data_IF_306829801217
#
_entry.id   IF_306829801217
#
_cell.length_a   1.000
_cell.length_b   1.000
_cell.length_c   1.000
_cell.angle_alpha   90.00
_cell.angle_beta   90.00
_cell.angle_gamma   90.00
#
_symmetry.space_group_name_H-M   'P 1'
#
loop_
_entity.id
_entity.type
_entity.pdbx_description
1 polymer ?
#
# COMPACT_ATOMS: atom_id res chain seq x y z
N UNK A 1 23.31 -9.77 -20.31
CA UNK A 1 22.73 -8.69 -19.69
C UNK A 1 22.28 -7.66 -20.73
N UNK A 2 23.01 -7.01 -21.64
CA UNK A 2 22.67 -6.33 -22.42
C UNK A 2 21.71 -6.84 -23.69
N UNK A 3 22.22 -8.21 -24.02
CA UNK A 3 21.25 -8.32 -25.40
C UNK A 3 20.17 -9.12 -24.09
N UNK A 4 19.90 -9.21 -23.37
CA UNK A 4 18.65 -10.12 -22.15
C UNK A 4 17.32 -8.60 -22.27
N UNK A 5 18.38 -7.18 -22.32
CA UNK A 5 17.81 -6.39 -21.72
C UNK A 5 16.96 -6.01 -23.42
N UNK A 6 18.27 -5.97 -24.14
CA UNK A 6 17.20 -5.55 -25.83
C UNK A 6 16.13 -6.90 -26.02
N UNK A 7 16.24 -8.17 -25.69
CA UNK A 7 15.21 -8.91 -26.01
C UNK A 7 13.86 -8.56 -25.21
N UNK A 8 14.15 -8.40 -24.30
CA UNK A 8 13.30 -7.73 -23.13
C UNK A 8 12.60 -6.78 -23.55
N UNK A 9 12.97 -5.67 -23.99
CA UNK A 9 12.42 -4.23 -24.89
C UNK A 9 11.64 -4.79 -26.01
N UNK A 10 12.82 -5.80 -26.93
CA UNK A 10 11.80 -5.67 -27.93
C UNK A 10 10.34 -7.00 -27.82
N UNK A 11 10.13 -7.39 -26.84
CA UNK A 11 9.12 -8.53 -26.31
C UNK A 11 8.10 -7.50 -25.57
N UNK A 12 8.50 -6.95 -25.01
CA UNK A 12 7.55 -6.16 -23.64
C UNK A 12 6.92 -4.73 -23.72
N UNK A 13 7.88 -3.96 -24.81
CA UNK A 13 7.82 -2.78 -24.80
C UNK A 13 7.27 -2.60 -26.18
N UNK A 14 6.50 -1.76 -26.33
CA UNK A 14 6.09 -1.17 -27.85
C UNK A 14 4.31 -0.49 -27.25
N UNK A 15 3.96 0.32 -28.93
CA UNK A 15 2.89 1.48 -28.73
C UNK A 15 1.67 0.81 -28.34
N UNK A 16 1.08 -0.60 -28.35
CA UNK A 16 0.01 -1.68 -27.79
C UNK A 16 -0.06 -1.20 -26.62
N UNK A 17 0.70 -0.56 -25.84
CA UNK A 17 1.43 -1.19 -24.41
C UNK A 17 1.55 -0.05 -23.75
N UNK A 18 1.34 1.14 -24.22
CA UNK A 18 1.59 2.82 -23.88
C UNK A 18 0.25 3.71 -23.83
N UNK A 19 -0.05 4.25 -22.49
CA UNK A 19 -0.45 5.06 -22.13
C UNK A 19 -0.17 6.35 -22.06
N UNK A 20 -1.17 7.34 -22.95
CA UNK A 20 -0.24 9.09 -23.03
C UNK A 20 -1.47 10.01 -22.17
N UNK A 21 -0.92 10.30 -21.36
CA UNK A 21 -2.12 11.54 -20.37
C UNK A 21 -1.30 12.80 -20.93
N UNK A 22 -2.25 13.54 -21.54
CA UNK A 22 -1.27 14.73 -21.43
C UNK A 22 -2.86 16.36 -20.62
N UNK A 23 -1.78 16.67 -20.00
CA UNK A 23 -3.03 17.90 -19.12
C UNK A 23 -2.08 19.36 -19.43
N UNK A 24 -2.51 20.07 -19.40
CA UNK A 24 -2.21 21.76 -19.83
C UNK A 24 -3.03 22.63 -20.55
N UNK A 25 -2.25 23.46 -21.36
CA UNK A 25 -2.47 24.58 -22.26
C UNK A 25 -2.40 24.02 -23.68
N UNK A 26 -3.25 23.16 -24.23
CA UNK A 26 -2.98 22.66 -25.75
C UNK A 26 -4.48 23.15 -26.38
N UNK A 27 -4.33 23.11 -27.82
CA UNK A 27 -5.35 22.98 -29.40
C UNK A 27 -5.10 21.11 -28.59
N UNK A 28 -6.25 20.14 -28.76
CA UNK A 28 -6.58 18.96 -28.64
C UNK A 28 -6.37 18.44 -29.32
N UNK A 29 -6.26 18.83 -31.32
CA UNK A 29 -6.55 18.45 -32.37
C UNK A 29 -5.22 18.28 -32.99
N UNK A 30 -4.29 19.31 -32.48
CA UNK A 30 -3.23 19.62 -32.66
C UNK A 30 -2.48 18.77 -31.94
N UNK A 31 -2.30 18.90 -30.53
CA UNK A 31 -1.68 17.70 -29.92
C UNK A 31 -1.77 16.32 -30.33
N UNK A 32 -2.77 15.69 -30.68
CA UNK A 32 -3.31 14.39 -31.00
C UNK A 32 -2.33 14.05 -32.60
N UNK A 33 -2.69 15.36 -32.99
CA UNK A 33 -2.07 14.88 -34.84
C UNK A 33 -0.46 15.19 -34.35
N UNK A 34 -0.09 15.90 -33.50
CA UNK A 34 1.73 15.67 -33.00
C UNK A 34 2.02 14.57 -32.28
N UNK A 35 0.96 13.79 -31.24
CA UNK A 35 1.71 12.61 -31.19
C UNK A 35 1.61 11.35 -31.97
N UNK A 36 0.09 11.46 -32.88
CA UNK A 36 0.39 10.07 -33.37
C UNK A 36 1.94 10.52 -34.51
N UNK A 37 2.12 11.80 -35.10
CA UNK A 37 3.28 11.57 -35.98
C UNK A 37 5.02 11.23 -34.91
N UNK A 38 4.94 11.64 -33.82
CA UNK A 38 5.65 11.45 -33.42
C UNK A 38 6.20 9.76 -32.96
N UNK A 39 4.84 9.51 -32.57
CA UNK A 39 4.48 7.84 -32.37
C UNK A 39 4.29 6.80 -33.56
N UNK A 40 3.79 7.32 -34.88
CA UNK A 40 3.93 6.93 -36.12
C UNK A 40 4.51 5.27 -36.29
N UNK A 41 5.92 5.59 -35.86
CA UNK A 41 6.87 4.20 -36.37
C UNK A 41 6.96 3.73 -34.59
N UNK A 42 6.53 3.87 -34.28
CA UNK A 42 6.67 2.79 -32.74
C UNK A 42 5.99 1.50 -33.07
N UNK A 43 6.75 0.32 -33.18
CA UNK A 43 6.41 -0.95 -33.22
C UNK A 43 5.33 -1.21 -31.96
N UNK A 44 4.60 -2.23 -32.23
CA UNK A 44 3.47 -3.29 -31.37
C UNK A 44 4.98 -3.70 -30.39
N UNK A 45 5.19 -4.20 -29.45
CA UNK A 45 5.25 -5.00 -28.38
C UNK A 45 5.32 -6.40 -29.08
N UNK A 46 6.73 -7.01 -28.93
CA UNK A 46 7.32 -8.41 -30.06
C UNK A 46 6.34 -9.39 -29.26
N UNK A 47 5.66 -9.79 -27.95
CA UNK A 47 5.09 -10.96 -27.71
C UNK A 47 3.66 -10.41 -26.89
N UNK A 48 2.90 -11.44 -26.40
CA UNK A 48 1.57 -10.73 -25.64
C UNK A 48 2.12 -10.41 -24.14
N UNK A 49 1.52 -9.88 -23.14
CA UNK A 49 1.29 -9.51 -22.41
C UNK A 49 0.76 -11.43 -21.32
N UNK A 50 1.62 -11.55 -20.63
CA UNK A 50 0.91 -12.76 -19.79
C UNK A 50 0.03 -11.99 -18.69
N UNK A 51 -1.10 -12.39 -18.37
CA UNK A 51 -1.36 -11.46 -17.44
C UNK A 51 -1.06 -12.23 -16.14
N UNK A 52 -0.76 -11.40 -15.30
CA UNK A 52 -0.29 -11.66 -13.74
C UNK A 52 -1.26 -12.67 -13.35
N UNK A 53 -1.29 -13.41 -11.91
CA UNK A 53 -2.15 -14.03 -11.30
C UNK A 53 -2.63 -13.34 -10.37
N UNK A 54 -3.57 -13.46 -9.28
CA UNK A 54 -3.95 -12.70 -8.45
C UNK A 54 -2.64 -13.02 -7.15
N UNK A 55 -2.11 -12.35 -6.82
CA UNK A 55 -1.38 -12.81 -5.27
C UNK A 55 -2.53 -13.63 -4.35
N UNK A 56 -1.54 -14.66 -3.74
CA UNK A 56 -2.54 -15.09 -2.83
C UNK A 56 -2.18 -14.75 -1.55
N UNK A 57 -3.05 -14.56 -0.77
CA UNK A 57 -3.50 -14.23 0.79
C UNK A 57 -2.15 -15.42 1.71
N UNK A 58 -1.69 -14.61 2.54
CA UNK A 58 -0.67 -15.60 3.60
C UNK A 58 -1.94 -16.07 4.65
N UNK A 59 -2.33 -17.38 5.17
CA UNK A 59 -3.16 -18.03 5.59
C UNK A 59 -2.81 -18.07 7.58
N UNK A 60 -1.44 -17.96 7.61
CA UNK A 60 -0.19 -17.50 9.14
C UNK A 60 0.52 -17.10 8.94
N UNK A 61 0.69 -16.69 9.93
CA UNK A 61 2.07 -15.49 10.66
C UNK A 61 3.47 -16.58 9.97
N UNK A 62 4.13 -15.65 9.40
CA UNK A 62 5.96 -16.02 8.98
C UNK A 62 6.38 -14.93 9.49
N UNK A 63 7.85 -14.82 9.83
CA UNK A 63 8.79 -13.98 9.92
C UNK A 63 10.14 -13.80 9.34
N UNK A 64 10.24 -13.18 8.70
CA UNK A 64 11.28 -12.71 7.97
C UNK A 64 12.41 -11.68 8.69
N UNK A 65 13.16 -11.92 8.96
CA UNK A 65 14.15 -11.44 10.17
C UNK A 65 15.35 -10.94 9.31
N UNK A 66 15.35 -9.72 9.12
CA UNK A 66 16.51 -9.02 8.56
C UNK A 66 17.86 -8.87 9.24
N UNK A 67 18.79 -9.63 9.97
CA UNK A 67 19.67 -8.85 10.67
C UNK A 67 21.15 -7.95 10.21
N UNK A 68 20.62 -6.87 11.11
CA UNK A 68 21.33 -5.74 11.18
C UNK A 68 22.41 -5.42 12.21
N UNK A 69 23.34 -6.05 12.18
CA UNK A 69 24.40 -6.11 13.41
C UNK A 69 24.88 -4.97 14.11
N UNK A 70 24.78 -4.55 15.23
CA UNK A 70 25.05 -3.45 16.16
C UNK A 70 23.97 -2.14 16.23
N UNK A 71 22.56 -2.70 15.25
CA UNK A 71 21.79 -1.70 15.37
C UNK A 71 21.11 -1.61 16.86
N UNK A 72 20.92 -0.33 17.52
CA UNK A 72 20.10 0.25 18.67
C UNK A 72 18.55 -0.01 18.37
N UNK A 73 18.24 0.11 17.17
CA UNK A 73 16.81 0.16 17.20
C UNK A 73 16.41 -1.35 16.44
N UNK A 74 15.13 -1.77 16.41
CA UNK A 74 14.45 -2.65 15.40
C UNK A 74 13.16 -1.99 14.26
N UNK A 75 13.48 -2.17 13.36
CA UNK A 75 12.10 -1.90 12.37
C UNK A 75 11.42 -2.80 12.57
N UNK A 76 10.08 -2.81 11.89
CA UNK A 76 9.06 -3.64 11.65
C UNK A 76 7.76 -3.13 10.72
N UNK A 77 7.44 -4.15 9.94
CA UNK A 77 6.40 -4.28 9.22
C UNK A 77 5.30 -5.48 8.90
N UNK A 78 4.63 -5.11 9.12
CA UNK A 78 3.17 -6.28 9.53
C UNK A 78 2.19 -6.17 8.39
N UNK A 79 2.09 -7.13 7.77
CA UNK A 79 1.34 -6.87 6.30
C UNK A 79 0.57 -8.36 5.74
N UNK A 80 0.02 -7.96 4.75
CA UNK A 80 -0.37 -9.13 3.62
C UNK A 80 -0.97 -8.75 2.46
N UNK A 81 -1.10 -9.37 1.57
CA UNK A 81 -1.98 -9.07 0.22
C UNK A 81 -3.66 -8.76 0.81
N UNK A 82 -3.61 -7.07 0.04
CA UNK A 82 -5.33 -6.25 0.21
C UNK A 82 -6.05 -6.42 -1.25
N UNK A 83 -6.80 -5.66 -1.43
CA UNK A 83 -7.55 -5.14 -2.32
C UNK A 83 -7.10 -4.62 -3.75
N UNK A 84 -7.89 -4.91 -4.78
CA UNK A 84 -6.90 -4.51 -6.28
C UNK A 84 -7.56 -3.18 -6.32
N UNK A 85 -6.90 -2.44 -7.17
CA UNK A 85 -6.89 -1.04 -7.45
C UNK A 85 -8.58 -0.38 -7.72
N UNK A 86 -9.25 -1.55 -8.55
CA UNK A 86 -10.61 -2.11 -9.03
C UNK A 86 -11.58 -1.78 -7.74
N UNK A 87 -11.16 -2.73 -6.57
CA UNK A 87 -11.88 -2.50 -5.46
C UNK A 87 -12.83 -1.63 -5.16
N UNK A 88 -14.54 -2.10 -5.55
CA UNK A 88 -15.43 -0.45 -5.59
C UNK A 88 -15.73 0.40 -4.49
N UNK A 89 -15.65 -0.19 -2.99
CA UNK A 89 -15.74 0.20 -1.58
C UNK A 89 -14.34 0.87 -1.32
N UNK A 90 -13.54 1.60 -1.81
CA UNK A 90 -12.60 2.11 -1.61
C UNK A 90 -12.71 3.63 -0.93
N UNK A 91 -13.88 4.50 -0.47
CA UNK A 91 -13.95 5.21 0.29
C UNK A 91 -13.73 5.02 1.92
N UNK A 92 -14.75 3.87 2.19
CA UNK A 92 -14.90 3.23 3.20
C UNK A 92 -13.75 2.79 4.13
N UNK A 93 -12.91 2.37 2.64
CA UNK A 93 -11.47 1.91 2.77
C UNK A 93 -10.67 2.59 3.68
N UNK A 94 -9.90 3.64 2.86
CA UNK A 94 -9.28 4.48 3.31
C UNK A 94 -9.73 5.45 4.33
N UNK A 95 -11.36 5.76 4.28
CA UNK A 95 -11.39 6.16 6.20
C UNK A 95 -10.76 5.03 6.88
N UNK A 96 -11.02 4.00 6.95
CA UNK A 96 -10.65 3.30 7.97
C UNK A 96 -9.27 2.92 7.79
N UNK A 97 -8.40 3.23 6.91
CA UNK A 97 -7.12 2.99 6.94
C UNK A 97 -6.52 4.56 7.82
N UNK A 98 -7.35 5.44 7.42
CA UNK A 98 -6.84 6.96 7.95
C UNK A 98 -6.42 7.35 9.48
N UNK A 99 -8.06 6.55 10.06
CA UNK A 99 -8.18 6.33 11.18
C UNK A 99 -7.47 5.23 12.51
N UNK A 100 -7.03 3.96 11.60
CA UNK A 100 -6.18 2.76 12.20
C UNK A 100 -4.85 3.49 12.10
N UNK A 101 -3.98 3.56 11.21
CA UNK A 101 -2.59 4.05 11.06
C UNK A 101 -2.57 5.85 10.10
N UNK A 102 -3.61 6.07 9.01
CA UNK A 102 -3.04 6.75 8.30
C UNK A 102 -2.73 8.30 8.47
N UNK A 103 -2.79 8.83 9.80
CA UNK A 103 -2.62 10.29 10.27
C UNK A 103 -2.32 10.03 12.26
N UNK A 104 -1.16 11.50 12.51
CA UNK A 104 -0.75 11.50 13.17
C UNK A 104 -2.20 11.09 14.79
N UNK A 105 -3.09 11.53 14.42
CA UNK A 105 -4.24 10.76 15.88
C UNK A 105 -4.57 9.79 15.85
N UNK A 106 -4.49 8.76 14.77
CA UNK A 106 -4.61 7.18 14.39
C UNK A 106 -4.60 6.24 15.67
N UNK A 107 -5.23 5.65 15.56
CA UNK A 107 -5.68 4.54 16.58
C UNK A 107 -3.93 3.84 17.39
N UNK A 108 -2.93 3.40 15.89
CA UNK A 108 -1.94 2.92 16.04
C UNK A 108 -0.89 3.60 16.57
N UNK A 109 -1.02 5.19 16.02
CA UNK A 109 -0.18 6.04 16.51
C UNK A 109 -0.26 6.56 17.75
N UNK A 110 -1.64 6.43 18.54
CA UNK A 110 -1.99 6.41 19.67
C UNK A 110 -1.24 5.47 21.13
N UNK A 111 -1.50 4.41 20.59
CA UNK A 111 -1.43 3.10 21.13
C UNK A 111 -0.02 3.11 21.15
N UNK A 112 0.93 3.22 20.23
CA UNK A 112 2.39 3.21 20.60
C UNK A 112 3.16 4.21 20.78
N UNK A 113 2.59 5.59 20.25
CA UNK A 113 3.61 6.99 20.35
C UNK A 113 3.26 7.22 21.77
N UNK A 114 2.00 7.01 21.94
CA UNK A 114 1.35 8.46 22.80
C UNK A 114 0.78 7.59 24.78
N UNK A 115 0.54 6.72 24.37
CA UNK A 115 0.00 5.75 25.78
C UNK A 115 1.69 5.06 25.89
N UNK A 116 2.41 4.45 25.41
CA UNK A 116 3.14 3.68 25.81
C UNK A 116 4.69 4.11 24.92
N UNK A 117 5.35 5.48 24.30
CA UNK A 117 6.22 5.54 24.00
C UNK A 117 7.20 5.02 23.63
N UNK A 118 6.79 3.88 23.42
CA UNK A 118 7.49 2.68 22.57
C UNK A 118 8.04 3.34 21.20
N UNK A 119 7.29 3.60 20.32
CA UNK A 119 7.92 4.47 19.17
C UNK A 119 7.71 5.94 18.76
N UNK A 120 8.80 6.37 18.16
CA UNK A 120 8.36 8.04 17.58
C UNK A 120 6.98 7.64 16.89
N UNK A 121 6.96 7.06 16.13
CA UNK A 121 5.69 7.03 15.35
C UNK A 121 5.14 5.45 14.65
N UNK A 122 4.06 5.22 14.33
CA UNK A 122 3.73 4.49 13.79
C UNK A 122 2.62 4.45 12.40
N UNK A 123 2.30 3.98 11.76
CA UNK A 123 1.82 3.96 10.32
C UNK A 123 0.94 2.94 9.85
N UNK A 124 -0.08 3.17 9.32
CA UNK A 124 -0.46 1.99 8.10
C UNK A 124 -0.52 2.79 6.57
N UNK A 125 -0.58 1.48 5.65
CA UNK A 125 -0.42 2.05 4.31
C UNK A 125 -1.33 0.75 3.85
N UNK A 126 -1.90 1.65 2.29
CA UNK A 126 -2.71 0.77 1.23
C UNK A 126 -1.60 1.14 -0.03
N UNK A 127 -1.27 0.05 -0.78
CA UNK A 127 -0.83 0.07 -1.98
C UNK A 127 -1.98 -1.14 -2.99
N UNK A 128 -2.47 0.18 -4.23
CA UNK A 128 -3.28 -1.31 -4.58
C UNK A 128 -2.70 -0.97 -5.98
N UNK A 129 -2.75 -2.22 -6.59
CA UNK A 129 -2.03 -2.59 -7.81
C UNK A 129 -3.41 -3.45 -8.29
N UNK A 130 -3.10 -4.04 -9.93
CA UNK A 130 -3.84 -4.16 -10.91
C UNK A 130 -4.98 -5.59 -10.66
N UNK A 131 -3.73 -6.30 -10.04
CA UNK A 131 -4.35 -7.91 -9.65
C UNK A 131 -4.75 -8.26 -8.12
N UNK A 132 -4.10 -7.14 -7.37
CA UNK A 132 -4.13 -7.15 -5.66
C UNK A 132 -3.80 -6.23 -5.12
N UNK A 133 -3.45 -5.54 -3.74
CA UNK A 133 -3.02 -4.81 -3.48
C UNK A 133 -2.18 -5.62 -1.97
N UNK A 134 -1.17 -4.20 -1.39
CA UNK A 134 -0.34 -4.53 -0.03
C UNK A 134 -1.32 -3.85 1.16
N UNK A 135 -1.62 -4.27 2.07
CA UNK A 135 -1.76 -4.01 3.32
C UNK A 135 -0.69 -3.75 4.53
N UNK A 136 -0.63 -2.85 4.96
CA UNK A 136 0.64 -2.88 5.84
C UNK A 136 0.47 -2.06 6.97
N UNK A 137 1.23 -2.35 8.19
CA UNK A 137 1.43 -1.40 9.30
C UNK A 137 2.85 -1.51 9.24
N UNK A 138 3.18 -0.68 9.65
CA UNK A 138 5.39 -0.28 10.59
C UNK A 138 5.19 0.47 11.72
N UNK A 139 6.26 0.30 12.11
CA UNK A 139 7.05 1.18 13.17
C UNK A 139 8.48 0.72 13.89
N UNK A 140 9.02 1.46 14.11
CA UNK A 140 10.49 0.98 15.51
C UNK A 140 10.82 1.39 16.56
N UNK A 141 11.18 0.89 17.00
CA UNK A 141 11.28 0.81 18.75
C UNK A 141 12.92 0.90 18.93
N UNK A 142 13.24 0.51 20.51
CA UNK A 142 14.26 0.23 21.01
C UNK A 142 14.79 -1.13 20.37
N UNK A 143 15.76 -2.25 20.19
CA UNK A 143 15.72 -3.49 20.17
C UNK A 143 15.46 -4.36 21.22
N UNK A 144 15.64 -3.88 22.74
CA UNK A 144 15.38 -4.33 23.39
C UNK A 144 13.72 -4.38 23.93
N UNK A 145 13.00 -3.60 23.17
CA UNK A 145 11.19 -3.30 22.85
C UNK A 145 10.93 -4.01 21.78
N UNK A 146 11.62 -4.51 20.81
CA UNK A 146 11.12 -5.01 19.45
C UNK A 146 9.44 -6.14 20.12
N UNK A 147 9.55 -7.12 20.60
CA UNK A 147 8.63 -7.78 20.78
C UNK A 147 7.39 -7.15 21.66
N UNK A 148 7.69 -6.27 22.49
CA UNK A 148 6.82 -5.50 23.32
C UNK A 148 5.71 -4.47 21.90
N UNK A 149 6.49 -3.70 21.12
CA UNK A 149 6.11 -3.03 20.03
C UNK A 149 5.03 -3.89 18.82
N UNK A 150 5.58 -5.06 18.88
CA UNK A 150 5.08 -5.76 18.00
C UNK A 150 3.85 -6.22 18.53
N UNK A 151 3.81 -6.95 19.98
CA UNK A 151 2.50 -7.64 20.33
C UNK A 151 1.24 -6.03 20.40
N UNK A 152 2.18 -4.92 20.82
CA UNK A 152 0.57 -3.81 20.92
C UNK A 152 0.60 -3.16 19.60
N UNK A 153 0.92 -3.73 18.31
CA UNK A 153 0.78 -3.44 17.06
C UNK A 153 0.12 -4.70 16.66
N UNK A 154 -0.27 -5.75 16.72
CA UNK A 154 -1.04 -6.75 16.46
C UNK A 154 -2.26 -6.40 17.00
N UNK A 155 -2.47 -6.41 18.59
CA UNK A 155 -3.54 -6.16 19.58
C UNK A 155 -3.84 -5.24 19.11
N UNK A 156 -3.27 -4.23 18.43
CA UNK A 156 -4.34 -2.90 17.99
C UNK A 156 -5.16 -3.08 17.12
N UNK A 157 -4.14 -3.91 16.00
CA UNK A 157 -5.29 -4.76 14.84
C UNK A 157 -6.10 -5.47 15.02
N UNK A 158 -6.70 -6.10 16.06
CA UNK A 158 -7.31 -6.78 16.38
C UNK A 158 -8.33 -6.21 16.58
N UNK A 159 -7.94 -4.91 17.84
CA UNK A 159 -9.05 -4.23 18.17
C UNK A 159 -9.82 -3.49 16.78
N UNK A 160 -8.99 -2.76 15.72
CA UNK A 160 -9.60 -1.87 14.79
C UNK A 160 -10.57 -3.18 14.12
N UNK A 161 -9.97 -4.19 14.21
CA UNK A 161 -11.13 -5.46 13.41
C UNK A 161 -12.47 -5.65 14.61
N UNK A 162 -12.61 -5.47 15.74
CA UNK A 162 -13.97 -5.21 16.52
C UNK A 162 -14.37 -4.30 16.72
N UNK A 163 -13.51 -3.24 16.13
CA UNK A 163 -14.33 -1.69 16.27
C UNK A 163 -15.59 -1.19 15.25
N UNK A 164 -16.62 -1.02 15.75
CA UNK A 164 -17.30 0.42 15.11
C UNK A 164 -16.72 1.61 15.41
N UNK A 165 -16.91 2.57 14.27
CA UNK A 165 -16.44 3.61 14.46
C UNK A 165 -17.22 4.67 15.13
N UNK A 166 -17.26 5.62 16.23
CA UNK A 166 -18.17 6.54 16.69
C UNK A 166 -18.63 7.08 15.61
N UNK A 167 -19.85 7.95 15.72
CA UNK A 167 -20.11 8.93 14.48
C UNK A 167 -18.93 10.06 14.30
N UNK A 168 -18.63 10.70 15.10
CA UNK A 168 -17.64 11.83 15.65
C UNK A 168 -16.54 11.26 14.85
N UNK A 169 -15.83 10.39 15.36
CA UNK A 169 -14.56 9.81 14.88
C UNK A 169 -14.25 9.01 13.21
N UNK A 170 -15.75 8.62 12.86
CA UNK A 170 -15.79 8.47 11.46
C UNK A 170 -16.05 9.94 10.70
N UNK A 171 -16.72 10.97 11.64
CA UNK A 171 -16.50 12.09 10.43
C UNK A 171 -15.23 12.73 10.36
N UNK A 172 -14.42 12.60 11.35
CA UNK A 172 -12.84 13.06 11.73
C UNK A 172 -12.17 12.46 10.54
N UNK A 173 -12.23 11.10 10.46
CA UNK A 173 -11.79 10.64 9.17
C UNK A 173 -12.20 10.83 8.03
N UNK A 174 -13.99 11.20 7.48
CA UNK A 174 -14.44 11.41 5.94
C UNK A 174 -13.54 12.84 5.93
N UNK A 175 -13.52 14.04 7.17
CA UNK A 175 -13.16 15.22 6.53
C UNK A 175 -11.40 15.25 6.60
N UNK A 176 -10.86 14.22 6.66
CA UNK A 176 -9.31 14.11 7.09
C UNK A 176 -9.35 13.95 5.64
N UNK A 177 -9.68 12.50 4.46
CA UNK A 177 -9.73 12.17 3.77
C UNK A 177 -10.07 13.17 2.34
N UNK A 178 -11.10 13.48 2.91
CA UNK A 178 -11.87 15.01 1.93
C UNK A 178 -10.83 16.03 1.91
N UNK A 179 -10.14 16.68 3.02
CA UNK A 179 -9.97 17.81 2.55
C UNK A 179 -8.16 17.04 2.12
N UNK A 180 -7.60 15.78 1.69
CA UNK A 180 -6.51 15.49 1.46
C UNK A 180 -6.52 15.36 -0.36
N UNK A 181 -7.60 14.84 -0.18
CA UNK A 181 -8.31 14.62 -1.75
C UNK A 181 -7.40 15.60 -2.77
N UNK A 182 -8.15 17.14 -2.74
CA UNK A 182 -8.08 17.44 -3.85
C UNK A 182 -6.62 18.20 -4.07
N UNK A 183 -5.50 18.06 -2.63
CA UNK A 183 -4.20 18.24 -2.80
C UNK A 183 -3.52 16.97 -3.80
N UNK A 184 -4.05 15.46 -4.05
CA UNK A 184 -3.63 15.42 -5.08
C UNK A 184 -3.99 15.32 -6.49
N UNK A 185 -4.54 16.52 -6.95
CA UNK A 185 -4.91 17.07 -8.46
C UNK A 185 -4.86 18.53 -8.65
N UNK A 186 -3.74 19.18 -7.61
CA UNK A 186 -4.00 20.52 -8.06
C UNK A 186 -3.65 21.23 -9.51
N UNK A 187 -2.29 20.28 -9.74
CA UNK A 187 -1.21 20.64 -11.14
C UNK A 187 -1.56 19.43 -12.32
N UNK A 188 -1.21 20.16 -13.46
CA UNK A 188 -1.22 19.72 -14.70
C UNK A 188 -0.69 18.13 -14.59
N UNK A 189 0.11 18.34 -14.11
CA UNK A 189 1.30 16.52 -13.83
C UNK A 189 0.00 15.76 -12.70
N UNK A 190 -0.23 16.40 -11.88
CA UNK A 190 -1.06 15.44 -11.03
C UNK A 190 -2.26 14.90 -12.40
N UNK A 191 -3.13 15.82 -12.53
CA UNK A 191 -4.64 15.29 -13.50
C UNK A 191 -3.63 14.25 -14.56
N UNK A 192 -2.48 14.59 -15.12
CA UNK A 192 -2.01 13.51 -16.25
C UNK A 192 -1.82 12.11 -15.43
N UNK A 193 -1.13 12.18 -14.64
CA UNK A 193 -1.44 10.84 -13.82
C UNK A 193 -2.25 10.44 -13.39
N UNK A 194 -3.27 10.82 -12.84
CA UNK A 194 -4.35 10.79 -12.68
C UNK A 194 -5.58 9.92 -13.34
N UNK A 195 -5.04 10.92 -14.88
CA UNK A 195 -5.87 10.27 -15.87
C UNK A 195 -5.10 8.62 -16.58
N UNK A 196 -4.13 9.20 -16.37
CA UNK A 196 -3.35 7.60 -16.80
C UNK A 196 -3.64 6.19 -15.44
N UNK A 197 -3.74 6.74 -14.63
CA UNK A 197 -4.25 5.51 -13.15
C UNK A 197 -5.64 5.37 -14.00
N UNK A 198 -6.57 6.09 -14.41
CA UNK A 198 -7.88 5.66 -14.61
C UNK A 198 -7.72 4.51 -15.68
N UNK A 199 -7.18 5.17 -16.89
CA UNK A 199 -7.05 3.95 -17.99
C UNK A 199 -6.51 2.79 -17.78
N UNK A 200 -5.07 2.91 -16.63
CA UNK A 200 -4.11 1.99 -16.81
C UNK A 200 -4.98 0.87 -15.92
N UNK A 201 -5.96 1.27 -14.78
CA UNK A 201 -6.56 0.27 -14.19
C UNK A 201 -8.22 -0.06 -14.34
N UNK A 202 -8.49 0.62 -15.83
CA UNK A 202 -9.55 0.27 -16.58
C UNK A 202 -11.11 0.73 -15.15
N UNK A 203 -10.40 1.97 -14.43
CA UNK A 203 -11.23 2.78 -13.82
C UNK A 203 -12.62 3.98 -14.65
N UNK A 204 -13.48 4.47 -14.19
CA UNK A 204 -14.36 5.33 -14.93
C UNK A 204 -13.77 6.83 -14.37
N UNK A 205 -14.33 7.92 -15.22
CA UNK A 205 -14.42 9.08 -14.61
C UNK A 205 -15.30 9.51 -13.38
N UNK A 206 -16.03 8.94 -13.05
CA UNK A 206 -17.12 9.05 -11.55
C UNK A 206 -16.28 8.28 -10.69
N UNK A 207 -14.77 7.54 -11.03
CA UNK A 207 -13.80 7.06 -10.03
C UNK A 207 -13.32 8.42 -9.36
N UNK A 208 -13.17 9.56 -10.28
CA UNK A 208 -13.04 10.56 -9.69
C UNK A 208 -13.92 11.85 -9.07
N UNK A 209 -15.36 12.11 -9.95
CA UNK A 209 -15.84 12.68 -9.94
C UNK A 209 -16.97 12.85 -8.98
N UNK A 210 -17.51 11.37 -8.65
CA UNK A 210 -18.25 11.00 -7.64
C UNK A 210 -17.57 10.70 -6.02
N UNK A 211 -16.61 10.64 -6.17
CA UNK A 211 -15.23 10.07 -4.68
C UNK A 211 -15.74 11.13 -3.65
N UNK A 212 -15.92 12.07 -3.68
CA UNK A 212 -16.46 13.41 -2.34
C UNK A 212 -17.49 12.42 -2.06
N UNK A 213 -18.86 12.22 -3.01
CA UNK A 213 -19.82 11.94 -2.95
C UNK A 213 -20.08 10.94 -2.25
N UNK A 214 -19.04 9.90 -2.55
CA UNK A 214 -18.97 8.49 -1.91
C UNK A 214 -18.75 8.52 -0.39
N UNK A 215 -17.70 8.93 -0.28
CA UNK A 215 -16.95 9.39 0.66
C UNK A 215 -18.14 10.05 1.99
N UNK A 216 -18.84 11.13 1.49
CA UNK A 216 -19.97 11.76 2.32
C UNK A 216 -20.72 11.23 2.80
N UNK A 217 -21.04 9.78 2.12
CA UNK A 217 -22.26 8.73 2.47
C UNK A 217 -21.57 7.45 2.94
N UNK A 218 -20.29 7.20 3.21
CA UNK A 218 -19.49 6.55 4.29
C UNK A 218 -19.81 6.16 5.48
N UNK A 219 -21.02 5.02 6.12
CA UNK A 219 -21.06 4.70 7.39
C UNK A 219 -19.98 3.52 8.34
N UNK A 220 -20.28 3.39 9.25
CA UNK A 220 -19.68 2.66 10.49
C UNK A 220 -19.42 1.38 10.07
N UNK A 221 -20.62 0.75 9.43
CA UNK A 221 -21.17 -0.69 9.12
C UNK A 221 -20.48 -1.02 7.82
N UNK A 222 -20.03 -0.06 6.71
CA UNK A 222 -18.95 -0.06 5.68
C UNK A 222 -18.03 0.13 6.16
N UNK A 223 -17.17 0.62 6.76
CA UNK A 223 -15.66 1.09 7.21
C UNK A 223 -15.87 -0.59 7.86
N UNK A 224 -16.74 -1.29 8.45
CA UNK A 224 -16.36 -2.31 8.96
C UNK A 224 -16.06 -3.73 7.90
N UNK A 225 -16.89 -4.08 6.85
CA UNK A 225 -17.01 -4.62 5.81
C UNK A 225 -15.89 -4.44 5.00
N UNK A 226 -15.18 -3.38 4.79
CA UNK A 226 -13.64 -2.88 4.03
C UNK A 226 -12.17 -2.97 4.71
N UNK A 227 -12.97 -2.84 6.43
CA UNK A 227 -11.88 -3.85 7.33
C UNK A 227 -11.89 -5.33 6.85
N UNK A 228 -12.99 -6.12 6.81
CA UNK A 228 -13.01 -7.23 6.97
C UNK A 228 -12.39 -8.33 5.39
N UNK A 229 -12.89 -7.14 4.41
CA UNK A 229 -12.46 -7.84 2.91
C UNK A 229 -10.85 -7.36 3.03
N UNK A 230 -10.32 -5.97 3.13
CA UNK A 230 -9.03 -5.67 3.07
C UNK A 230 -7.86 -5.46 3.66
N UNK A 231 -8.15 -5.44 4.78
CA UNK A 231 -6.84 -5.72 6.47
C UNK A 231 -6.85 -6.99 6.45
N UNK A 232 -5.67 -7.67 7.01
CA UNK A 232 -5.78 -8.75 7.18
C UNK A 232 -5.82 -8.55 8.77
N UNK A 233 -6.36 -10.49 9.28
CA UNK A 233 -5.93 -10.19 10.48
C UNK A 233 -4.87 -10.30 10.83
N UNK A 234 -4.47 -10.31 12.43
CA UNK A 234 -3.45 -10.52 13.32
C UNK A 234 -2.15 -12.00 12.96
N UNK A 235 -3.59 -12.66 13.12
CA UNK A 235 -2.76 -14.31 12.65
C UNK A 235 -2.19 -14.47 11.89
N UNK A 236 -2.64 -13.78 10.20
CA UNK A 236 -2.28 -14.26 9.15
C UNK A 236 -1.60 -12.48 8.17
N UNK A 237 -0.51 -12.41 8.83
CA UNK A 237 0.42 -10.98 8.29
C UNK A 237 1.91 -11.78 8.37
N UNK A 238 2.71 -11.52 7.29
CA UNK A 238 3.98 -11.60 7.24
C UNK A 238 4.51 -10.39 8.02
N UNK A 239 5.13 -11.08 8.51
CA UNK A 239 6.22 -10.04 9.65
C UNK A 239 8.02 -9.44 9.15
N UNK A 240 8.12 -8.44 8.55
CA UNK A 240 9.32 -7.92 8.29
C UNK A 240 9.97 -7.55 9.78
N UNK A 241 11.03 -7.77 10.04
CA UNK A 241 12.14 -7.15 11.25
C UNK A 241 13.50 -7.07 10.92
N UNK A 242 13.70 -5.71 10.82
CA UNK A 242 15.03 -5.40 11.00
C UNK A 242 15.75 -4.88 11.86
N UNK A 243 16.65 -5.57 12.63
CA UNK A 243 17.49 -5.52 13.68
C UNK A 243 18.64 -5.99 14.22
N UNK A 244 19.32 -5.76 14.82
CA UNK A 244 20.18 -6.84 15.82
C UNK A 244 19.58 -8.59 16.23
N UNK A 245 19.79 -9.08 15.21
CA UNK A 245 19.41 -10.69 15.46
C UNK A 245 19.13 -11.61 16.56
N UNK A 246 20.66 -11.26 17.35
CA UNK A 246 20.84 -11.89 17.68
C UNK A 246 20.08 -11.55 19.28
N UNK A 247 19.96 -10.87 19.37
CA UNK A 247 18.69 -10.21 20.53
C UNK A 247 17.17 -10.29 20.42
N UNK A 248 16.76 -10.99 19.03
CA UNK A 248 15.12 -10.51 19.17
C UNK A 248 14.66 -12.06 18.26
N UNK A 249 15.78 -12.60 17.83
CA UNK A 249 15.46 -13.81 16.73
C UNK A 249 14.80 -14.69 17.86
N UNK A 250 15.22 -15.61 18.76
CA UNK A 250 14.16 -16.31 19.62
C UNK A 250 13.12 -15.95 20.24
N UNK A 251 12.69 -14.19 20.65
CA UNK A 251 11.48 -13.76 20.56
C UNK A 251 10.43 -13.96 19.72
N UNK A 252 10.92 -13.80 18.57
CA UNK A 252 10.19 -13.34 17.12
C UNK A 252 9.61 -14.88 16.58
N UNK A 253 10.16 -16.38 17.20
CA UNK A 253 9.56 -17.47 17.04
C UNK A 253 8.02 -17.21 17.60
N UNK A 254 7.76 -16.69 18.67
CA UNK A 254 6.67 -16.55 19.02
C UNK A 254 5.44 -16.09 17.81
N UNK A 255 5.65 -15.29 16.74
CA UNK A 255 5.17 -14.80 15.81
C UNK A 255 5.02 -15.76 14.46
N UNK A 256 5.60 -17.09 14.29
CA UNK A 256 5.23 -18.13 13.81
C UNK A 256 7.18 -18.35 12.98
N UNK A 257 7.02 -19.02 11.67
CA UNK A 257 8.40 -19.65 10.93
C UNK A 257 9.51 -18.23 11.15
N UNK A 258 10.52 -18.46 11.38
CA UNK A 258 11.60 -17.59 11.14
C UNK A 258 12.21 -18.11 10.15
N UNK A 259 12.30 -16.92 8.86
CA UNK A 259 13.57 -16.72 8.21
C UNK A 259 14.32 -15.77 8.22
N UNK A 260 15.97 -16.04 8.29
CA UNK A 260 16.77 -15.05 8.74
C UNK A 260 17.35 -14.73 7.39
N UNK A 261 17.99 -13.61 6.76
CA UNK A 261 19.07 -13.35 6.22
C UNK A 261 19.60 -11.89 6.62
N UNK A 262 21.07 -11.73 6.04
CA UNK A 262 22.27 -10.69 6.25
C UNK A 262 21.66 -9.95 5.55
N UNK A 263 21.90 -8.17 6.02
CA UNK A 263 21.72 -7.05 5.57
C UNK A 263 22.46 -7.15 4.07
N UNK A 264 23.32 -7.59 4.53
CA UNK A 264 24.60 -7.73 3.07
C UNK A 264 24.07 -8.67 1.42
N UNK A 265 22.83 -9.51 2.00
CA UNK A 265 22.50 -10.28 0.59
C UNK A 265 21.89 -9.86 -0.23
N UNK A 266 22.41 -10.34 -1.43
CA UNK A 266 22.43 -9.63 -2.46
C UNK A 266 21.25 -10.28 -3.34
N UNK A 267 20.15 -11.26 -2.84
CA UNK A 267 19.11 -11.22 -2.96
C UNK A 267 17.81 -10.65 -2.10
N UNK A 268 17.58 -9.78 -3.03
CA UNK A 268 15.58 -9.09 -2.87
C UNK A 268 14.44 -10.13 -2.47
N UNK A 269 14.69 -11.29 -2.94
CA UNK A 269 14.06 -12.38 -2.81
C UNK A 269 13.70 -13.25 -1.75
N UNK A 270 12.36 -13.09 -0.81
CA UNK A 270 12.29 -13.88 0.25
C UNK A 270 12.74 -15.69 -0.29
N UNK A 271 13.35 -16.02 0.52
CA UNK A 271 13.88 -17.48 0.61
C UNK A 271 12.13 -18.34 0.38
#
# INVERSE_FOLDING_TARGET
>A
AHEELERHYQAQVGADRLILAVAGDFQTAHMKAALERAFAGWRKAGAPLAPAPPPERERARRVLLVDAPESTQSYFWAGNVSVPRSYAPRPPLDVANVLFGGRFTSMLNSELRVRTGLSYGARSQLERFAQGGLWQMSSFTQTDKTLEAIDLALTTLDRLHATQFEPDVLQSGKAYVQGQYPLALETAAQWAAQLADLEFYGLERRDIDEYGAALARVSAADTSRAIDAAIPRSDAVVLVVIGQADEIREGLRKYGPVTEMALSAPTFAAP
#
